data_IF_983257666738
#
_entry.id   IF_983257666738
#
_cell.length_a   1.000
_cell.length_b   1.000
_cell.length_c   1.000
_cell.angle_alpha   90.00
_cell.angle_beta   90.00
_cell.angle_gamma   90.00
#
_symmetry.space_group_name_H-M   'P 1'
#
loop_
_entity.id
_entity.type
_entity.pdbx_description
1 polymer ?
#
# COMPACT_ATOMS: atom_id res chain seq x y z
N UNK A 1 -3.45 10.43 -24.49
CA UNK A 1 -3.41 9.49 -23.48
C UNK A 1 -3.58 10.26 -22.10
N UNK A 2 -4.35 9.70 -21.23
CA UNK A 2 -4.69 10.44 -20.13
C UNK A 2 -3.78 9.87 -19.14
N UNK A 3 -2.85 11.02 -18.19
CA UNK A 3 -2.43 10.52 -17.39
C UNK A 3 -3.32 10.73 -16.03
N UNK A 4 -4.41 10.04 -15.78
CA UNK A 4 -5.10 9.90 -14.16
C UNK A 4 -3.98 9.94 -12.80
N UNK A 5 -3.68 11.69 -12.68
CA UNK A 5 -3.38 11.92 -11.18
C UNK A 5 -2.83 10.87 -9.84
N UNK A 6 -1.23 11.29 -10.32
CA UNK A 6 -0.71 11.52 -9.16
C UNK A 6 -0.86 9.86 -8.32
N UNK A 7 -0.39 9.12 -8.97
CA UNK A 7 -1.21 7.54 -7.56
C UNK A 7 0.47 7.35 -7.43
N UNK A 8 0.28 8.00 -5.79
CA UNK A 8 1.65 7.47 -4.74
C UNK A 8 1.70 6.27 -4.83
N UNK A 9 3.01 5.60 -5.15
CA UNK A 9 3.22 4.56 -4.98
C UNK A 9 3.79 3.96 -3.49
N UNK A 10 3.68 2.63 -3.37
CA UNK A 10 4.21 2.11 -2.20
C UNK A 10 4.67 1.06 -2.11
N UNK A 11 6.41 0.84 -2.22
CA UNK A 11 7.24 -0.19 -2.03
C UNK A 11 7.06 -0.73 -0.75
N UNK A 12 6.89 -1.97 -0.48
CA UNK A 12 7.20 -2.70 0.51
C UNK A 12 8.68 -3.32 0.44
N UNK A 13 9.22 -2.32 1.65
CA UNK A 13 10.66 -2.47 1.91
C UNK A 13 11.17 -3.89 2.77
N UNK A 14 10.19 -4.73 3.49
CA UNK A 14 10.03 -5.14 4.65
C UNK A 14 8.78 -6.31 4.12
N UNK A 15 9.10 -7.72 3.81
CA UNK A 15 7.68 -8.36 4.31
C UNK A 15 6.91 -8.56 6.00
N UNK A 16 5.83 -8.19 5.78
CA UNK A 16 4.94 -8.62 6.82
C UNK A 16 3.63 -9.25 6.67
N UNK A 17 3.30 -9.78 7.33
CA UNK A 17 1.50 -10.73 7.72
C UNK A 17 0.74 -10.83 8.73
N UNK A 18 0.01 -10.14 8.62
CA UNK A 18 -1.19 -9.87 9.79
C UNK A 18 -2.24 -10.47 9.42
N UNK A 19 -3.18 -11.01 10.69
CA UNK A 19 -4.28 -10.91 10.20
C UNK A 19 -5.49 -9.81 10.62
N UNK A 20 -6.23 -9.00 9.96
CA UNK A 20 -7.40 -7.58 10.32
C UNK A 20 -8.06 -8.23 11.21
N UNK A 21 -8.94 -7.31 12.03
CA UNK A 21 -9.88 -7.71 12.99
C UNK A 21 -11.35 -8.28 12.34
N UNK A 22 -11.28 -8.17 10.89
CA UNK A 22 -12.32 -8.66 10.14
C UNK A 22 -12.11 -10.32 9.59
N UNK A 23 -10.95 -11.17 10.20
CA UNK A 23 -10.34 -11.98 9.86
C UNK A 23 -9.57 -12.15 8.42
N UNK A 24 -9.33 -11.27 7.61
CA UNK A 24 -8.79 -10.90 6.18
C UNK A 24 -6.97 -10.78 6.91
N UNK A 25 -6.58 -12.25 6.13
CA UNK A 25 -5.26 -12.08 5.87
C UNK A 25 -4.23 -11.08 5.31
N UNK A 26 -3.75 -10.35 5.25
CA UNK A 26 -2.87 -9.32 4.53
C UNK A 26 -1.77 -9.98 4.85
N UNK A 27 -0.58 -10.01 3.65
CA UNK A 27 0.28 -10.58 3.79
C UNK A 27 1.27 -9.26 2.50
N UNK A 28 2.17 -8.67 2.81
CA UNK A 28 3.30 -8.05 2.25
C UNK A 28 4.25 -8.58 1.69
N UNK A 29 4.84 -8.75 0.02
CA UNK A 29 6.09 -9.00 0.61
C UNK A 29 7.37 -7.70 0.25
N UNK A 30 8.49 -8.04 0.23
CA UNK A 30 9.27 -7.25 -0.05
C UNK A 30 9.52 -7.00 -1.50
N UNK A 31 9.62 -6.04 -2.13
CA UNK A 31 9.58 -5.23 -3.37
C UNK A 31 8.12 -5.63 -4.35
N UNK A 32 7.00 -5.67 -3.15
CA UNK A 32 5.81 -5.56 -4.04
C UNK A 32 5.40 -3.45 -3.65
N UNK A 33 4.27 -3.55 -4.79
CA UNK A 33 3.73 -2.49 -5.14
C UNK A 33 2.35 -1.94 -4.92
N UNK A 34 2.07 -1.23 -3.64
CA UNK A 34 0.57 -0.84 -3.74
C UNK A 34 0.76 0.67 -4.27
N UNK A 35 -0.95 0.63 -4.53
CA UNK A 35 -1.03 2.49 -4.75
C UNK A 35 -1.67 2.64 -3.44
N UNK A 36 -1.26 4.02 -2.70
CA UNK A 36 -1.46 4.56 -1.62
C UNK A 36 -2.86 5.08 -2.01
N UNK A 37 -3.56 4.88 -1.36
CA UNK A 37 -5.15 5.44 -1.51
C UNK A 37 -5.32 6.33 -0.67
N UNK A 38 -4.79 6.63 1.00
CA UNK A 38 -4.94 7.17 1.38
C UNK A 38 -3.64 7.34 2.86
N UNK A 39 -2.98 8.26 3.33
CA UNK A 39 -2.10 8.19 4.36
C UNK A 39 -2.94 8.45 5.68
N UNK A 40 -3.85 7.45 6.39
CA UNK A 40 -4.80 7.79 8.12
C UNK A 40 -3.64 8.04 8.86
N UNK A 41 -2.48 7.68 9.12
CA UNK A 41 -1.49 7.78 10.27
C UNK A 41 -0.83 7.52 9.16
N UNK A 42 0.70 8.13 10.13
CA UNK A 42 2.41 7.43 10.35
C UNK A 42 2.51 6.11 10.15
N UNK A 43 1.73 5.54 11.34
CA UNK A 43 1.97 4.23 11.35
C UNK A 43 1.25 3.06 10.13
N UNK A 44 0.15 3.86 10.18
CA UNK A 44 -1.17 2.71 8.86
C UNK A 44 -1.59 3.21 8.21
N UNK A 45 -1.37 2.99 6.35
CA UNK A 45 -1.56 3.63 5.28
C UNK A 45 -2.62 2.58 4.31
N UNK A 46 -3.37 3.37 4.04
CA UNK A 46 -4.62 2.16 3.38
C UNK A 46 -3.97 2.71 1.82
N UNK A 47 -3.94 1.31 1.69
CA UNK A 47 -3.13 0.54 -0.32
C UNK A 47 -4.45 0.11 -0.47
N UNK A 48 -4.32 -0.34 -1.92
CA UNK A 48 -4.80 -1.19 -2.58
C UNK A 48 -3.83 -1.82 -3.79
N UNK A 49 -3.95 -2.92 -4.30
CA UNK A 49 -3.31 -3.68 -5.09
C UNK A 49 -3.67 -3.11 -6.39
N UNK A 50 -2.66 -2.84 -7.39
CA UNK A 50 -2.95 -2.59 -8.77
C UNK A 50 -4.06 -3.89 -8.98
N UNK A 51 -5.15 -3.75 -9.70
CA UNK A 51 -6.12 -4.61 -9.89
C UNK A 51 -7.14 -5.27 -9.16
N UNK A 52 -6.59 -4.49 -7.46
CA UNK A 52 -8.25 -5.02 -6.55
C UNK A 52 -8.98 -4.06 -6.27
N UNK A 53 -10.08 -4.28 -5.96
CA UNK A 53 -11.34 -3.04 -5.64
C UNK A 53 -11.17 -3.31 -4.02
N UNK A 54 -10.17 -4.37 -3.97
CA UNK A 54 -10.48 -4.50 -2.22
C UNK A 54 -9.28 -3.34 -1.75
N UNK A 55 -9.15 -2.25 -1.15
CA UNK A 55 -8.28 -1.71 -0.36
C UNK A 55 -8.05 -2.59 1.35
N UNK A 56 -7.10 -2.44 1.71
CA UNK A 56 -6.47 -3.19 3.00
C UNK A 56 -5.34 -1.97 3.27
N UNK A 57 -4.57 -2.09 4.87
CA UNK A 57 -4.31 -1.16 5.99
C UNK A 57 -2.64 -2.01 5.80
N UNK A 58 -1.82 -1.32 5.82
CA UNK A 58 -0.41 -1.64 5.78
C UNK A 58 0.46 -0.49 6.99
N UNK A 59 1.31 -1.25 7.80
CA UNK A 59 1.78 -0.58 7.90
C UNK A 59 3.08 0.48 7.60
N UNK A 60 3.17 1.55 7.69
CA UNK A 60 3.60 2.38 6.88
C UNK A 60 5.12 2.12 7.44
N UNK A 61 5.62 1.25 8.47
CA UNK A 61 7.31 1.50 8.82
C UNK A 61 7.69 0.74 8.04
N UNK A 62 7.13 -0.60 7.17
CA UNK A 62 7.71 -1.59 6.69
C UNK A 62 7.22 -1.32 4.95
N UNK A 63 7.53 -0.20 4.24
CA UNK A 63 6.92 0.09 3.10
C UNK A 63 7.11 1.75 3.14
N UNK A 64 7.44 1.86 2.03
CA UNK A 64 8.28 3.39 1.59
C UNK A 64 6.95 3.80 0.07
N UNK A 65 6.84 5.03 0.72
CA UNK A 65 6.13 5.95 -0.51
C UNK A 65 7.42 6.51 -1.26
N UNK A 66 7.03 5.77 -2.41
CA UNK A 66 7.43 6.40 -3.97
C UNK A 66 7.03 7.55 -4.41
N UNK A 67 7.57 8.47 -4.58
CA UNK A 67 6.82 9.75 -5.62
C UNK A 67 6.96 9.38 -6.58
N UNK A 68 5.66 9.59 -7.04
CA UNK A 68 4.99 9.70 -8.87
C UNK A 68 6.60 10.51 -9.45
N UNK A 69 6.70 9.09 -10.84
CA UNK A 69 7.70 9.95 -11.45
C UNK A 69 7.34 10.83 -12.04
N UNK A 70 8.04 12.39 -12.31
CA UNK A 70 7.77 13.45 -12.78
C UNK A 70 8.36 13.09 -14.01
#
# INVERSE_FOLDING_TARGET
AAVPAEEALVLVEYGFEYQAKDGTLVSIKPNERYVLLKRTNHHWWHVKRSGDTRPFYIPAQYVKELPPIA
#
